data_IF_224900943075
#
_entry.id   IF_224900943075
#
_cell.length_a   1.000
_cell.length_b   1.000
_cell.length_c   1.000
_cell.angle_alpha   90.00
_cell.angle_beta   90.00
_cell.angle_gamma   90.00
#
_symmetry.space_group_name_H-M   'P 1'
#
loop_
_entity.id
_entity.type
_entity.pdbx_description
1 polymer ?
#
# COMPACT_ATOMS: atom_id res chain seq x y z
N UNK A 1 12.70 -45.18 2.40
CA UNK A 1 12.31 -45.28 1.76
C UNK A 1 10.42 -45.51 2.01
N UNK A 2 10.20 -44.69 1.47
CA UNK A 2 8.52 -44.18 1.91
C UNK A 2 7.56 -45.08 1.27
N UNK A 3 6.94 -45.94 1.95
CA UNK A 3 5.92 -47.30 1.06
C UNK A 3 5.23 -46.60 -0.06
N UNK A 4 4.82 -45.57 -0.08
CA UNK A 4 3.62 -44.85 -1.64
C UNK A 4 5.02 -44.72 -2.50
N UNK A 5 6.44 -44.26 -2.66
CA UNK A 5 7.80 -44.21 -3.49
C UNK A 5 8.02 -44.92 -3.95
N UNK A 6 8.00 -46.32 -3.04
CA UNK A 6 8.62 -47.99 -3.88
C UNK A 6 7.47 -48.27 -4.26
N UNK A 7 5.97 -47.68 -3.96
CA UNK A 7 5.29 -48.96 -4.67
C UNK A 7 4.79 -48.01 -6.16
N UNK A 8 4.82 -46.83 -6.21
CA UNK A 8 4.99 -46.03 -7.99
C UNK A 8 6.51 -45.45 -8.21
N UNK A 9 7.29 -45.63 -7.95
CA UNK A 9 8.79 -44.77 -8.46
C UNK A 9 9.06 -45.98 -8.64
N UNK A 10 9.30 -47.14 -7.47
CA UNK A 10 10.45 -47.86 -7.27
C UNK A 10 11.90 -47.65 -6.95
N UNK A 11 12.46 -48.59 -6.68
CA UNK A 11 13.50 -48.55 -5.86
C UNK A 11 14.60 -47.81 -6.65
N UNK A 12 14.96 -48.43 -7.70
CA UNK A 12 15.84 -48.43 -8.39
C UNK A 12 15.82 -46.61 -9.38
N UNK A 13 14.43 -46.18 -9.29
CA UNK A 13 14.70 -45.07 -10.35
C UNK A 13 14.93 -44.00 -9.44
N UNK A 14 14.28 -44.44 -8.30
CA UNK A 14 14.08 -43.46 -6.69
C UNK A 14 15.43 -42.86 -6.35
N UNK A 15 16.43 -44.20 -6.38
CA UNK A 15 17.75 -44.29 -6.38
C UNK A 15 18.77 -43.23 -7.60
N UNK A 16 18.63 -43.54 -8.43
CA UNK A 16 19.11 -42.59 -9.58
C UNK A 16 18.64 -41.06 -9.91
N UNK A 17 17.47 -40.67 -9.59
CA UNK A 17 16.97 -39.55 -8.82
C UNK A 17 17.97 -38.73 -7.31
N UNK A 18 17.56 -39.60 -6.80
CA UNK A 18 18.58 -39.07 -5.27
C UNK A 18 20.27 -38.72 -5.56
N UNK A 19 20.46 -39.93 -6.26
CA UNK A 19 22.21 -39.12 -6.84
C UNK A 19 22.39 -38.39 -7.46
N UNK A 20 21.67 -37.30 -7.53
CA UNK A 20 21.78 -36.13 -8.49
C UNK A 20 21.82 -34.78 -7.26
N UNK A 21 21.95 -35.28 -5.57
CA UNK A 21 21.42 -34.14 -4.39
C UNK A 21 22.90 -34.95 -3.59
N UNK A 22 23.66 -35.82 -4.42
CA UNK A 22 24.98 -36.86 -3.46
C UNK A 22 25.43 -35.34 -2.81
N UNK A 23 25.59 -35.33 -1.42
CA UNK A 23 26.16 -34.90 -0.48
C UNK A 23 25.68 -33.57 -0.15
N UNK A 24 23.91 -33.64 -0.38
CA UNK A 24 23.35 -32.86 0.39
C UNK A 24 22.65 -33.20 0.45
N UNK A 25 22.04 -33.55 2.12
CA UNK A 25 20.93 -34.30 2.81
C UNK A 25 19.38 -33.48 2.80
N UNK A 26 19.75 -32.09 3.07
CA UNK A 26 18.55 -31.29 2.82
C UNK A 26 17.62 -31.28 1.46
N UNK A 27 18.55 -31.48 0.35
CA UNK A 27 17.70 -31.76 -0.89
C UNK A 27 17.28 -32.87 -1.28
N UNK A 28 17.57 -33.90 -0.72
CA UNK A 28 16.88 -35.51 -0.81
C UNK A 28 16.20 -35.11 0.50
N UNK A 29 16.11 -34.41 1.63
CA UNK A 29 14.90 -34.57 2.55
C UNK A 29 14.07 -34.09 1.78
N UNK A 30 13.99 -33.08 1.60
CA UNK A 30 13.20 -32.12 0.80
C UNK A 30 12.34 -32.77 -0.29
N UNK A 31 13.04 -33.30 -0.95
CA UNK A 31 12.38 -33.64 -2.21
C UNK A 31 11.71 -35.22 -2.10
N UNK A 32 12.18 -36.22 -1.45
CA UNK A 32 12.00 -37.00 -0.30
C UNK A 32 10.31 -36.70 0.18
N UNK A 33 10.34 -35.72 0.83
CA UNK A 33 9.12 -35.13 1.72
C UNK A 33 7.85 -34.78 0.87
N UNK A 34 8.29 -34.07 -0.09
CA UNK A 34 7.78 -33.18 -1.31
C UNK A 34 6.85 -34.51 -2.02
N UNK A 35 8.03 -35.43 -2.68
CA UNK A 35 6.89 -36.57 -3.52
C UNK A 35 6.36 -37.65 -2.96
N UNK A 36 6.38 -37.40 -1.86
CA UNK A 36 5.60 -38.24 -0.80
C UNK A 36 4.27 -38.26 -0.39
N UNK A 37 4.41 -36.78 -0.32
CA UNK A 37 3.39 -36.29 -0.04
C UNK A 37 2.00 -35.85 -1.35
N UNK A 38 2.56 -35.74 -2.30
CA UNK A 38 2.07 -35.45 -4.06
C UNK A 38 1.69 -36.91 -4.27
N UNK A 39 2.44 -37.88 -4.00
CA UNK A 39 2.06 -39.26 -4.71
C UNK A 39 0.83 -39.59 -3.35
N UNK A 40 0.63 -39.02 -2.15
CA UNK A 40 -0.48 -39.52 -1.34
C UNK A 40 -1.35 -38.70 -1.76
N UNK A 41 -1.84 -37.49 -2.22
CA UNK A 41 -2.60 -36.63 -2.69
C UNK A 41 -2.96 -37.37 -3.68
N UNK A 42 -2.44 -37.75 -5.38
CA UNK A 42 -2.85 -38.23 -6.06
C UNK A 42 -3.85 -39.24 -5.81
N UNK A 43 -3.06 -40.58 -4.99
CA UNK A 43 -4.04 -41.76 -4.75
C UNK A 43 -5.05 -41.63 -4.07
N UNK A 44 -4.85 -40.65 -3.11
CA UNK A 44 -6.38 -40.32 -2.25
C UNK A 44 -7.41 -39.69 -3.46
N UNK A 45 -7.00 -39.06 -4.37
CA UNK A 45 -7.84 -38.34 -5.54
C UNK A 45 -8.24 -39.26 -6.69
N UNK A 46 -7.85 -40.35 -6.50
CA UNK A 46 -7.76 -41.75 -7.81
C UNK A 46 -7.13 -40.67 -8.73
N UNK A 47 -6.27 -40.07 -8.95
CA UNK A 47 -5.53 -39.08 -9.97
C UNK A 47 -4.43 -40.08 -10.63
N UNK A 48 -3.74 -41.24 -10.06
CA UNK A 48 -3.30 -41.77 -10.84
C UNK A 48 -3.29 -43.06 -11.50
N UNK A 49 -3.07 -42.91 -13.04
CA UNK A 49 -3.69 -43.48 -13.94
C UNK A 49 -2.70 -45.16 -14.19
N UNK A 50 -3.06 -46.40 -15.28
CA UNK A 50 -3.26 -47.89 -15.26
C UNK A 50 -1.59 -47.25 -16.03
N UNK A 51 -1.56 -46.22 -16.74
CA UNK A 51 -0.49 -46.43 -17.93
C UNK A 51 0.52 -45.26 -17.43
N UNK A 52 0.27 -44.75 -16.27
CA UNK A 52 1.71 -43.51 -15.27
C UNK A 52 3.02 -44.39 -15.07
N UNK A 53 3.55 -43.89 -15.60
CA UNK A 53 5.05 -44.09 -15.20
C UNK A 53 5.54 -43.60 -14.64
N UNK A 54 7.12 -43.88 -13.49
CA UNK A 54 7.58 -43.64 -12.58
C UNK A 54 8.25 -42.20 -13.20
N UNK A 55 8.56 -42.12 -14.61
CA UNK A 55 8.72 -40.94 -15.55
C UNK A 55 7.60 -39.29 -15.06
N UNK A 56 6.55 -39.80 -15.38
CA UNK A 56 5.45 -38.93 -15.58
C UNK A 56 5.18 -38.69 -14.04
N UNK A 57 5.07 -39.64 -13.29
CA UNK A 57 4.81 -39.39 -11.76
C UNK A 57 6.06 -38.11 -11.20
N UNK A 58 7.05 -38.36 -11.76
CA UNK A 58 8.41 -37.50 -11.19
C UNK A 58 8.24 -35.96 -11.95
N UNK A 59 7.36 -35.44 -13.16
CA UNK A 59 7.53 -34.11 -13.97
C UNK A 59 7.39 -32.93 -12.92
N UNK A 60 6.19 -33.50 -11.85
CA UNK A 60 6.06 -31.99 -11.08
C UNK A 60 7.02 -32.23 -9.83
N UNK A 61 7.46 -33.31 -9.21
CA UNK A 61 8.04 -32.97 -7.78
C UNK A 61 10.09 -32.89 -8.94
N UNK A 62 10.04 -33.15 -9.53
CA UNK A 62 11.20 -32.26 -10.89
C UNK A 62 11.68 -30.99 -10.73
N UNK A 63 10.12 -30.21 -11.39
CA UNK A 63 10.21 -28.86 -11.54
C UNK A 63 10.63 -28.11 -10.00
N UNK A 64 9.60 -28.75 -9.01
CA UNK A 64 9.65 -28.24 -7.31
C UNK A 64 11.12 -28.43 -7.06
N UNK A 65 12.12 -29.71 -7.36
CA UNK A 65 12.99 -29.65 -6.55
C UNK A 65 14.25 -28.55 -7.15
N UNK A 66 14.08 -28.68 -8.60
CA UNK A 66 14.84 -27.60 -9.50
C UNK A 66 14.62 -26.27 -8.91
N UNK A 67 13.23 -25.90 -8.76
CA UNK A 67 13.18 -24.41 -8.11
C UNK A 67 13.65 -24.36 -6.80
N UNK A 68 13.66 -25.22 -5.81
CA UNK A 68 13.84 -24.90 -4.32
C UNK A 68 15.60 -25.07 -4.88
N UNK A 69 16.44 -25.61 -5.42
CA UNK A 69 17.94 -25.48 -5.32
C UNK A 69 18.61 -24.53 -5.88
N UNK A 70 17.45 -23.77 -6.70
CA UNK A 70 17.96 -22.97 -7.76
C UNK A 70 17.70 -21.39 -6.16
N UNK A 71 16.47 -21.62 -5.75
CA UNK A 71 16.29 -20.70 -4.56
C UNK A 71 17.27 -20.77 -3.39
N UNK A 72 17.59 -22.00 -3.05
CA UNK A 72 18.60 -21.98 -1.84
C UNK A 72 19.98 -21.60 -2.43
N UNK A 73 20.47 -21.85 -3.47
CA UNK A 73 21.53 -21.35 -4.02
C UNK A 73 21.98 -19.84 -4.57
N UNK A 74 20.40 -18.96 -4.05
CA UNK A 74 20.12 -17.76 -4.37
C UNK A 74 20.50 -16.63 -2.90
N UNK A 75 20.48 -17.82 -2.16
CA UNK A 75 20.65 -17.52 -0.33
C UNK A 75 19.67 -17.57 -0.16
N UNK A 76 18.35 -17.64 -0.50
CA UNK A 76 16.94 -17.50 0.24
C UNK A 76 17.03 -18.88 1.24
N UNK A 77 15.91 -18.29 2.16
CA UNK A 77 15.80 -19.66 3.30
C UNK A 77 15.35 -20.41 2.85
N UNK A 78 14.77 -21.52 3.64
CA UNK A 78 14.50 -22.77 3.40
C UNK A 78 12.50 -22.84 2.91
N UNK A 79 12.35 -21.61 3.98
CA UNK A 79 10.98 -21.76 3.84
C UNK A 79 10.51 -21.04 2.62
N UNK A 80 10.91 -19.94 2.49
CA UNK A 80 11.08 -19.11 1.03
C UNK A 80 11.16 -20.05 0.15
N UNK A 81 12.26 -20.71 -0.38
CA UNK A 81 12.80 -21.88 -1.35
C UNK A 81 11.54 -22.78 -1.47
N UNK A 82 10.83 -23.32 -0.28
CA UNK A 82 9.60 -24.33 -0.28
C UNK A 82 8.56 -23.57 -1.26
N UNK A 83 7.95 -22.67 -0.58
CA UNK A 83 7.05 -21.66 -0.95
C UNK A 83 6.68 -21.19 -2.53
N UNK A 84 8.16 -20.11 -2.80
CA UNK A 84 8.12 -20.08 -4.41
C UNK A 84 8.25 -21.41 -4.78
N UNK A 85 8.88 -22.70 -4.98
CA UNK A 85 9.11 -23.93 -5.59
C UNK A 85 7.10 -24.25 -5.54
N UNK A 86 6.60 -24.14 -4.88
CA UNK A 86 4.86 -24.96 -4.77
C UNK A 86 4.38 -23.37 -4.99
N UNK A 87 4.64 -22.40 -5.36
CA UNK A 87 3.47 -21.15 -6.23
C UNK A 87 3.90 -21.22 -7.69
N UNK A 88 5.17 -21.55 -8.07
CA UNK A 88 5.35 -21.82 -9.42
C UNK A 88 4.34 -23.39 -10.12
N UNK A 89 4.28 -24.20 -9.30
CA UNK A 89 3.70 -25.18 -9.55
C UNK A 89 1.70 -24.98 -9.89
N UNK A 90 1.55 -24.37 -9.32
CA UNK A 90 0.06 -23.86 -8.80
C UNK A 90 -0.58 -22.95 -9.60
N UNK A 91 0.65 -22.28 -10.93
CA UNK A 91 0.20 -21.55 -11.44
C UNK A 91 -0.55 -19.96 -10.92
N UNK A 92 -0.44 -19.85 -9.86
CA UNK A 92 -0.58 -18.41 -8.98
C UNK A 92 1.07 -17.81 -8.82
N UNK A 93 1.12 -16.81 -9.61
CA UNK A 93 2.13 -16.27 -10.08
C UNK A 93 2.20 -14.36 -8.93
N UNK A 94 1.40 -14.49 -9.16
CA UNK A 94 0.39 -13.14 -8.37
C UNK A 94 1.30 -12.73 -7.07
N UNK A 95 1.26 -12.33 -6.24
CA UNK A 95 1.66 -12.00 -5.32
C UNK A 95 2.95 -13.00 -4.80
N UNK A 96 3.41 -13.64 -5.77
CA UNK A 96 4.64 -14.68 -4.75
C UNK A 96 5.37 -14.15 -4.21
N UNK A 97 6.16 -12.40 -4.16
CA UNK A 97 6.87 -12.33 -3.07
C UNK A 97 6.57 -12.15 -1.57
N UNK A 98 4.67 -11.50 -1.57
CA UNK A 98 4.04 -11.61 -0.10
C UNK A 98 4.12 -12.74 0.13
N UNK A 99 3.44 -13.65 -0.44
CA UNK A 99 3.31 -15.28 -0.21
C UNK A 99 4.53 -15.54 0.59
N UNK A 100 5.70 -15.98 -0.12
CA UNK A 100 6.96 -16.06 0.59
C UNK A 100 7.55 -15.28 1.59
N UNK A 101 7.09 -13.90 1.73
CA UNK A 101 7.08 -13.19 2.84
C UNK A 101 6.74 -13.41 4.39
N UNK A 102 5.19 -13.54 3.72
CA UNK A 102 4.48 -13.83 5.25
C UNK A 102 4.31 -15.41 5.89
N UNK A 103 4.57 -16.36 4.90
CA UNK A 103 5.63 -17.89 5.16
C UNK A 103 6.52 -17.53 6.16
N UNK A 104 7.59 -17.24 5.88
CA UNK A 104 8.83 -17.15 6.62
C UNK A 104 8.15 -16.09 8.05
N UNK A 105 7.37 -14.99 7.58
CA UNK A 105 7.81 -14.26 8.72
C UNK A 105 6.71 -14.26 9.95
N UNK A 106 5.81 -15.44 9.65
CA UNK A 106 5.37 -16.09 10.40
C UNK A 106 6.10 -17.16 11.40
N UNK A 107 7.14 -17.31 11.22
CA UNK A 107 7.87 -18.15 11.70
C UNK A 107 9.26 -17.16 12.25
N UNK A 108 9.92 -16.40 11.56
CA UNK A 108 10.93 -16.05 12.12
C UNK A 108 11.06 -14.46 10.73
N UNK A 109 10.24 -13.14 11.39
CA UNK A 109 10.70 -12.06 10.93
C UNK A 109 11.92 -11.21 10.28
N UNK A 110 13.08 -11.69 11.54
CA UNK A 110 14.25 -11.23 10.66
C UNK A 110 15.04 -11.99 9.83
N UNK A 111 14.66 -13.55 9.62
CA UNK A 111 15.08 -14.03 8.18
C UNK A 111 14.14 -13.79 7.10
N UNK A 112 13.21 -13.48 7.14
CA UNK A 112 12.07 -12.79 6.41
C UNK A 112 12.64 -11.43 5.50
N UNK A 113 13.13 -10.50 6.42
CA UNK A 113 13.70 -9.51 5.84
C UNK A 113 14.88 -9.50 5.14
N UNK A 114 15.53 -10.69 5.93
CA UNK A 114 16.90 -11.00 4.90
C UNK A 114 16.58 -11.53 3.41
N UNK A 115 15.31 -12.41 2.96
CA UNK A 115 15.00 -12.83 2.39
C UNK A 115 15.10 -11.88 0.90
N UNK A 116 13.89 -10.86 1.88
CA UNK A 116 13.71 -9.53 0.73
C UNK A 116 14.73 -8.81 0.37
N UNK A 117 15.49 -9.17 1.30
CA UNK A 117 17.20 -8.20 0.84
C UNK A 117 18.12 -9.00 -0.15
N UNK A 118 17.91 -10.06 -0.33
CA UNK A 118 18.16 -11.14 -1.40
C UNK A 118 17.72 -11.18 -2.43
N UNK A 119 16.08 -10.96 -2.49
CA UNK A 119 15.35 -10.57 -3.69
C UNK A 119 15.88 -9.23 -4.58
N UNK A 120 15.98 -7.95 -3.74
CA UNK A 120 16.36 -6.90 -4.04
C UNK A 120 17.38 -7.10 -4.65
N UNK A 121 18.33 -7.98 -4.35
CA UNK A 121 19.74 -7.80 -4.58
C UNK A 121 19.80 -8.76 -5.81
N UNK A 122 19.38 -9.58 -5.98
CA UNK A 122 19.02 -10.50 -7.40
C UNK A 122 18.17 -9.81 -8.62
N UNK A 123 17.35 -8.19 -8.15
CA UNK A 123 17.04 -7.80 -9.20
C UNK A 123 17.78 -6.69 -9.49
N UNK A 124 19.03 -6.64 -9.01
CA UNK A 124 19.80 -5.25 -8.98
C UNK A 124 19.10 -3.92 -8.59
N UNK A 125 18.16 -4.51 -7.72
CA UNK A 125 17.69 -2.98 -6.80
C UNK A 125 18.98 -2.43 -6.09
N UNK A 126 18.52 -0.92 -6.70
CA UNK A 126 18.99 -0.19 -5.39
C UNK A 126 18.65 0.45 -4.30
N UNK A 127 19.19 1.12 -3.03
CA UNK A 127 18.64 1.74 -1.95
C UNK A 127 17.05 1.90 -2.13
N UNK A 128 16.74 3.08 -2.93
CA UNK A 128 15.12 2.81 -3.19
C UNK A 128 14.16 2.46 -3.34
N UNK A 129 14.45 1.50 -4.46
CA UNK A 129 14.34 0.30 -4.91
C UNK A 129 14.33 -0.58 -3.64
N UNK A 130 15.44 -0.90 -2.91
CA UNK A 130 15.20 -1.86 -1.65
C UNK A 130 14.16 -1.32 -0.72
N UNK A 131 14.01 -0.40 -0.03
CA UNK A 131 13.48 0.64 0.74
C UNK A 131 12.22 0.32 0.42
N UNK A 132 11.49 0.67 -0.53
CA UNK A 132 10.32 1.03 -1.15
C UNK A 132 9.77 -1.21 -0.90
N UNK A 133 10.44 -1.39 -1.65
CA UNK A 133 9.89 -2.87 -2.01
C UNK A 133 9.29 -3.40 -0.63
N UNK A 134 10.95 -3.37 0.19
CA UNK A 134 10.48 -3.81 1.76
C UNK A 134 9.40 -3.33 2.69
N UNK A 135 8.68 -2.28 2.26
CA UNK A 135 7.94 -0.84 3.26
C UNK A 135 6.66 -1.80 2.86
N UNK A 136 6.86 -2.13 1.58
CA UNK A 136 5.46 -1.77 0.64
C UNK A 136 5.10 -3.78 0.91
N UNK A 137 5.99 -4.44 1.01
CA UNK A 137 6.09 -5.99 1.42
C UNK A 137 5.23 -5.97 3.07
N UNK A 138 5.92 -5.53 3.66
CA UNK A 138 6.20 -5.39 5.08
C UNK A 138 4.46 -4.92 5.50
N UNK A 139 3.98 -3.89 5.01
CA UNK A 139 2.60 -3.09 5.09
C UNK A 139 1.62 -3.48 4.41
N UNK A 140 1.36 -3.71 2.70
CA UNK A 140 0.31 -4.62 2.30
C UNK A 140 0.48 -5.71 2.26
N UNK A 141 -0.53 -6.39 1.86
CA UNK A 141 -0.69 -8.49 2.32
C UNK A 141 -0.94 -8.44 0.78
N UNK A 142 -0.83 -7.32 -0.38
CA UNK A 142 -1.82 -7.62 -1.38
C UNK A 142 -0.80 -6.28 -2.55
N UNK A 143 -0.67 -7.04 -3.56
CA UNK A 143 -0.69 -6.07 -5.28
C UNK A 143 -1.39 -6.67 -6.19
N UNK A 144 -2.01 -5.93 -7.23
CA UNK A 144 -2.52 -6.31 -7.99
C UNK A 144 -1.39 -6.39 -9.49
N UNK A 145 -0.50 -5.21 -8.91
CA UNK A 145 0.86 -5.10 -10.32
C UNK A 145 1.95 -6.32 -9.36
N UNK A 146 3.35 -7.27 -9.61
CA UNK A 146 4.34 -7.18 -9.44
C UNK A 146 4.88 -6.29 -8.49
N UNK A 147 5.26 -6.92 -6.96
CA UNK A 147 5.75 -5.43 -6.54
C UNK A 147 7.20 -4.91 -6.90
N UNK A 148 8.27 -6.03 -7.64
CA UNK A 148 8.92 -5.50 -7.88
C UNK A 148 9.23 -4.75 -9.04
N UNK A 149 8.10 -4.41 -10.33
CA UNK A 149 7.57 -3.67 -11.44
C UNK A 149 7.40 -2.60 -10.50
N UNK A 150 6.42 -2.29 -9.19
CA UNK A 150 6.38 -0.94 -8.86
C UNK A 150 7.11 -0.38 -8.09
N UNK A 151 8.73 -1.03 -7.17
CA UNK A 151 9.57 -0.76 -6.68
C UNK A 151 10.07 -0.12 -7.70
N UNK A 152 10.58 -0.77 -9.22
CA UNK A 152 11.69 -0.11 -10.09
C UNK A 152 10.99 1.22 -10.90
N UNK A 153 9.57 1.28 -11.06
CA UNK A 153 8.65 2.42 -10.93
C UNK A 153 8.65 3.55 -10.00
N UNK A 154 9.02 3.45 -9.02
CA UNK A 154 9.15 4.04 -7.72
C UNK A 154 10.40 4.92 -7.85
N UNK A 155 11.65 3.63 -7.99
CA UNK A 155 13.23 3.89 -7.44
C UNK A 155 13.27 4.79 -9.26
N UNK A 156 12.60 4.44 -10.18
CA UNK A 156 12.80 5.44 -11.56
C UNK A 156 12.24 6.80 -11.25
N UNK A 157 11.32 7.06 -10.83
CA UNK A 157 10.35 8.36 -10.51
C UNK A 157 11.30 9.38 -9.58
N UNK A 158 11.27 8.40 -8.52
CA UNK A 158 12.22 8.92 -7.33
C UNK A 158 13.06 10.17 -7.86
N UNK A 159 14.22 9.04 -8.72
CA UNK A 159 14.71 9.32 -9.18
C UNK A 159 15.13 10.86 -10.13
N UNK A 160 14.33 10.75 -11.16
CA UNK A 160 13.49 11.65 -12.19
C UNK A 160 13.33 13.05 -11.46
N UNK A 161 12.84 13.05 -10.06
CA UNK A 161 12.43 14.31 -9.22
C UNK A 161 13.82 15.10 -8.39
N UNK A 162 14.88 14.01 -7.98
CA UNK A 162 15.84 14.18 -7.12
C UNK A 162 16.56 15.32 -8.29
N UNK A 163 16.50 14.46 -9.95
CA UNK A 163 17.33 15.35 -10.86
C UNK A 163 17.03 16.51 -11.21
N UNK A 164 15.50 16.60 -10.88
CA UNK A 164 15.07 17.89 -11.32
C UNK A 164 14.60 18.91 -9.77
N UNK A 165 15.51 18.79 -9.37
CA UNK A 165 15.95 19.80 -8.30
C UNK A 165 14.93 19.79 -7.09
N UNK A 166 13.76 18.56 -6.91
CA UNK A 166 12.72 18.67 -5.64
C UNK A 166 13.51 17.38 -4.57
N UNK A 167 12.63 18.53 -3.33
CA UNK A 167 13.19 17.26 -1.82
C UNK A 167 12.97 16.37 -2.36
N UNK A 168 13.70 15.22 -0.96
CA UNK A 168 13.57 14.04 -0.61
C UNK A 168 12.46 13.67 -0.63
N UNK A 169 11.67 14.30 0.37
CA UNK A 169 10.34 14.16 0.57
C UNK A 169 8.87 14.05 -0.37
N UNK A 170 8.75 15.05 -0.98
CA UNK A 170 8.48 15.10 -2.49
C UNK A 170 8.96 14.07 -3.50
N UNK A 171 9.99 13.89 -3.79
CA UNK A 171 10.50 13.16 -4.38
C UNK A 171 9.55 11.47 -4.12
N UNK A 172 9.87 10.97 -2.71
CA UNK A 172 9.49 10.16 -1.85
C UNK A 172 7.88 9.69 -2.16
N UNK A 173 7.10 10.73 -1.53
CA UNK A 173 5.69 10.86 -1.52
C UNK A 173 4.97 10.32 -2.72
N UNK A 174 5.57 11.53 -4.17
CA UNK A 174 5.27 11.55 -5.81
C UNK A 174 5.54 10.27 -5.82
N UNK A 175 6.60 9.84 -5.86
CA UNK A 175 6.83 8.58 -6.58
C UNK A 175 5.96 7.17 -5.92
N UNK A 176 5.74 7.05 -4.80
CA UNK A 176 4.68 6.44 -4.17
C UNK A 176 3.35 6.19 -4.78
N UNK A 177 2.99 7.56 -4.72
CA UNK A 177 1.64 7.89 -5.14
C UNK A 177 1.52 7.31 -6.83
N UNK A 178 2.43 7.49 -7.83
CA UNK A 178 2.55 7.73 -8.99
C UNK A 178 2.65 5.52 -9.29
N UNK A 179 3.65 5.42 -8.64
CA UNK A 179 4.05 3.85 -8.69
C UNK A 179 2.79 3.07 -8.52
N UNK A 180 1.65 3.34 -7.54
CA UNK A 180 0.26 2.94 -6.99
C UNK A 180 -0.97 3.11 -8.23
N UNK A 181 -0.45 3.97 -9.13
CA UNK A 181 -1.12 4.42 -10.04
C UNK A 181 -2.35 4.55 -10.04
N UNK A 182 -3.15 4.97 -8.54
CA UNK A 182 -4.30 5.48 -8.08
C UNK A 182 -5.02 6.37 -8.08
N UNK A 183 -4.14 7.36 -8.62
CA UNK A 183 -4.22 8.82 -8.60
C UNK A 183 -3.97 9.97 -9.99
N UNK A 184 -4.42 10.07 -10.51
CA UNK A 184 -4.15 11.00 -11.24
C UNK A 184 -3.11 12.11 -11.41
N UNK A 185 -2.22 12.25 -12.06
CA UNK A 185 -0.61 12.79 -12.40
C UNK A 185 -0.96 14.10 -11.56
N UNK A 186 -1.41 14.81 -11.51
CA UNK A 186 -2.63 16.06 -10.96
C UNK A 186 -2.36 16.04 -9.66
N UNK A 187 -3.27 15.46 -9.22
CA UNK A 187 -3.66 14.82 -7.68
C UNK A 187 -1.87 14.75 -7.15
N UNK A 188 -1.14 13.58 -7.87
CA UNK A 188 -0.07 13.30 -7.41
C UNK A 188 1.25 14.28 -7.02
N UNK A 189 1.15 15.23 -8.04
CA UNK A 189 1.75 16.88 -7.77
C UNK A 189 1.70 17.71 -6.79
N UNK A 190 0.50 17.50 -6.80
CA UNK A 190 -0.05 18.55 -5.94
C UNK A 190 0.04 18.08 -4.35
N UNK A 191 -0.32 16.93 -4.06
CA UNK A 191 -0.32 16.36 -2.91
C UNK A 191 1.20 16.14 -2.51
N UNK A 192 2.06 16.29 -3.06
CA UNK A 192 3.37 15.74 -2.59
C UNK A 192 4.03 16.88 -2.37
N UNK A 193 3.70 18.28 -3.21
CA UNK A 193 3.96 19.83 -2.89
C UNK A 193 3.46 20.16 -1.43
N UNK A 194 2.17 20.16 -1.34
CA UNK A 194 1.75 20.58 -0.33
C UNK A 194 2.14 19.40 1.35
N UNK A 195 2.39 18.32 1.06
CA UNK A 195 2.72 17.68 2.09
C UNK A 195 4.36 17.96 2.48
N UNK A 196 5.64 18.32 1.60
CA UNK A 196 6.43 18.11 1.47
C UNK A 196 7.13 19.76 1.71
N UNK A 197 5.90 21.02 1.38
CA UNK A 197 5.83 22.39 2.21
C UNK A 197 5.27 22.37 3.83
N UNK A 198 4.36 20.91 4.07
CA UNK A 198 3.82 21.77 5.44
C UNK A 198 4.86 20.54 6.46
N UNK A 199 5.80 20.05 6.05
CA UNK A 199 6.68 18.74 7.11
C UNK A 199 8.06 20.07 7.28
N UNK A 200 8.36 20.90 5.83
CA UNK A 200 9.48 21.87 5.98
C UNK A 200 9.04 22.79 7.12
N UNK A 201 7.39 23.28 7.14
CA UNK A 201 7.17 23.78 8.17
C UNK A 201 6.77 23.94 9.08
N UNK A 202 7.75 22.51 9.54
CA UNK A 202 7.58 21.95 11.09
C UNK A 202 5.86 21.17 12.14
N UNK A 203 5.24 21.09 10.36
CA UNK A 203 3.84 20.58 11.02
C UNK A 203 4.12 18.98 11.09
N UNK A 204 2.79 18.37 11.31
CA UNK A 204 3.12 17.11 11.88
C UNK A 204 1.94 16.07 10.26
N UNK A 205 2.84 15.39 10.95
CA UNK A 205 2.54 14.25 9.59
C UNK A 205 1.14 14.25 9.39
N UNK A 206 0.24 14.16 10.32
CA UNK A 206 -0.96 13.96 10.12
C UNK A 206 -1.68 15.17 9.68
N UNK A 207 -1.01 16.54 10.15
CA UNK A 207 -1.31 17.85 9.04
C UNK A 207 -0.85 17.88 7.77
N UNK A 208 -0.11 17.14 7.46
CA UNK A 208 0.22 17.18 6.17
C UNK A 208 -0.17 16.53 5.50
N UNK A 209 -0.42 15.17 5.54
CA UNK A 209 -1.29 14.31 4.94
C UNK A 209 -2.68 14.93 4.63
N UNK A 210 -3.62 15.49 5.83
CA UNK A 210 -5.24 16.30 5.65
C UNK A 210 -5.21 17.22 4.47
N UNK A 211 -4.05 18.10 5.04
CA UNK A 211 -3.65 19.35 3.93
C UNK A 211 -3.70 18.63 2.63
N UNK A 212 -2.41 17.95 2.17
CA UNK A 212 -2.06 17.32 0.90
C UNK A 212 -3.07 16.80 0.35
N UNK A 213 -3.89 16.03 0.77
CA UNK A 213 -5.43 15.15 0.22
C UNK A 213 -6.00 16.56 0.14
N UNK A 214 -6.69 17.16 0.77
CA UNK A 214 -7.61 17.81 0.89
C UNK A 214 -7.37 18.92 -0.42
N UNK A 215 -6.10 19.11 -0.91
CA UNK A 215 -5.94 20.26 -1.32
C UNK A 215 -5.50 19.81 -2.73
N UNK A 216 -5.01 18.49 -3.00
CA UNK A 216 -4.61 17.81 -4.17
C UNK A 216 -6.26 17.16 -4.95
N UNK A 217 -7.09 16.86 -3.69
CA UNK A 217 -8.56 16.55 -4.63
C UNK A 217 -9.74 17.89 -4.94
N UNK A 218 -9.25 19.28 -4.31
CA UNK A 218 -9.98 20.24 -5.15
C UNK A 218 -9.32 20.51 -6.41
N UNK A 219 -8.03 20.39 -6.39
CA UNK A 219 -7.17 21.02 -7.48
C UNK A 219 -7.20 20.43 -8.87
N UNK A 220 -7.55 18.86 -8.75
CA UNK A 220 -7.33 17.71 -9.78
C UNK A 220 -8.65 18.33 -10.29
N UNK A 221 -9.89 18.10 -9.47
CA UNK A 221 -10.86 18.08 -10.38
C UNK A 221 -11.17 19.38 -11.26
N UNK A 222 -11.09 20.83 -10.85
CA UNK A 222 -10.68 22.14 -11.44
C UNK A 222 -9.72 21.97 -12.70
N UNK A 223 -8.20 21.22 -12.49
CA UNK A 223 -7.20 21.71 -13.42
C UNK A 223 -7.90 20.26 -14.44
N UNK A 224 -8.30 19.23 -14.50
CA UNK A 224 -8.82 18.32 -15.07
C UNK A 224 -10.07 18.95 -16.36
N UNK A 225 -11.24 19.14 -15.47
CA UNK A 225 -12.74 19.74 -16.34
C UNK A 225 -12.16 20.85 -17.28
N UNK A 226 -11.30 21.88 -16.38
CA UNK A 226 -10.59 22.92 -17.83
C UNK A 226 -9.89 22.82 -19.08
N UNK A 227 -9.04 21.32 -19.18
CA UNK A 227 -8.35 21.15 -20.12
C UNK A 227 -6.95 22.09 -19.88
N UNK A 228 -6.40 22.74 -18.87
CA UNK A 228 -5.52 23.68 -18.43
C UNK A 228 -6.40 24.79 -18.89
N UNK A 229 -7.23 25.71 -18.16
CA UNK A 229 -8.08 26.70 -18.39
C UNK A 229 -7.02 27.43 -17.05
N UNK A 230 -6.64 29.12 -17.50
CA UNK A 230 -5.69 29.41 -16.75
C UNK A 230 -7.17 30.75 -15.82
N UNK A 231 -7.38 30.17 -15.85
CA UNK A 231 -8.90 31.04 -14.91
C UNK A 231 -8.28 30.93 -13.38
N UNK A 232 -7.00 31.91 -12.65
CA UNK A 232 -6.75 32.05 -11.82
C UNK A 232 -7.90 32.12 -10.47
N UNK A 233 -8.89 32.77 -10.96
CA UNK A 233 -10.00 32.74 -9.64
C UNK A 233 -10.51 31.39 -9.59
N UNK A 234 -10.94 30.60 -10.52
CA UNK A 234 -11.11 29.36 -10.36
C UNK A 234 -10.19 28.28 -9.18
N UNK A 235 -8.71 28.66 -9.91
CA UNK A 235 -8.07 28.08 -9.00
C UNK A 235 -7.56 28.91 -7.76
N UNK A 236 -7.39 29.46 -7.69
CA UNK A 236 -7.50 30.50 -6.33
C UNK A 236 -8.51 29.97 -4.89
N UNK A 237 -10.16 30.08 -5.75
CA UNK A 237 -11.00 29.06 -5.20
C UNK A 237 -10.93 27.59 -4.41
N UNK A 238 -10.41 27.19 -5.56
CA UNK A 238 -10.10 25.78 -4.76
C UNK A 238 -8.84 25.39 -4.22
N UNK A 239 -7.75 26.24 -3.78
CA UNK A 239 -6.79 26.57 -3.10
C UNK A 239 -7.17 26.98 -1.39
N UNK A 240 -8.03 28.24 -1.88
CA UNK A 240 -9.25 28.77 -0.54
C UNK A 240 -9.92 27.70 0.03
N UNK A 241 -10.35 26.83 -0.57
CA UNK A 241 -11.82 25.33 -0.30
C UNK A 241 -10.57 25.00 1.06
N UNK A 242 -9.21 24.50 0.43
CA UNK A 242 -8.34 23.65 1.19
C UNK A 242 -7.83 24.05 2.39
N UNK A 243 -7.52 25.31 2.01
CA UNK A 243 -7.06 26.33 3.20
C UNK A 243 -8.03 26.30 4.12
N UNK A 244 -9.22 26.43 4.16
CA UNK A 244 -10.12 26.86 5.06
C UNK A 244 -10.70 25.34 5.51
N UNK A 245 -10.35 24.18 4.70
CA UNK A 245 -10.71 23.11 5.34
C UNK A 245 -9.62 22.75 6.61
N UNK A 246 -8.66 23.33 6.56
CA UNK A 246 -7.26 22.65 7.23
C UNK A 246 -7.26 23.93 8.19
N UNK A 247 -7.57 25.06 8.13
CA UNK A 247 -7.34 25.86 9.71
C UNK A 247 -8.49 25.46 10.18
N UNK A 248 -10.06 25.02 9.94
CA UNK A 248 -11.25 24.55 10.69
C UNK A 248 -10.48 23.25 11.41
N UNK A 249 -9.74 22.31 10.36
CA UNK A 249 -9.45 21.17 11.36
C UNK A 249 -8.44 21.01 12.15
N UNK A 250 -7.28 22.05 11.87
CA UNK A 250 -6.69 22.59 12.94
C UNK A 250 -6.94 23.52 14.22
N UNK A 251 -8.18 24.03 14.28
CA UNK A 251 -9.01 24.84 15.35
C UNK A 251 -9.35 23.37 16.28
N UNK A 252 -10.25 23.28 15.71
CA UNK A 252 -11.11 21.87 15.86
C UNK A 252 -10.21 20.45 17.20
N UNK A 253 -9.10 20.40 16.55
CA UNK A 253 -8.04 19.45 16.96
C UNK A 253 -7.50 20.21 18.40
N UNK A 254 -6.79 21.66 18.26
CA UNK A 254 -6.29 22.53 19.33
C UNK A 254 -7.04 22.65 20.30
N UNK A 255 -8.36 22.68 19.75
CA UNK A 255 -9.71 23.33 20.92
C UNK A 255 -10.26 21.45 21.46
N UNK A 256 -10.07 20.47 21.04
CA UNK A 256 -10.55 19.31 21.48
C UNK A 256 -11.57 18.69 21.35
N UNK A 257 -12.15 19.88 20.03
CA UNK A 257 -14.02 19.56 20.04
C UNK A 257 -14.09 18.26 19.10
N UNK A 258 -15.20 17.60 20.10
CA UNK A 258 -15.71 16.52 19.94
C UNK A 258 -16.54 16.33 18.39
N UNK A 259 -17.30 17.42 18.13
CA UNK A 259 -17.45 17.08 16.68
C UNK A 259 -16.90 18.12 15.80
N UNK A 260 -15.76 17.39 15.59
CA UNK A 260 -14.73 17.88 14.43
C UNK A 260 -15.10 18.45 13.61
N UNK A 261 -16.00 17.03 12.52
CA UNK A 261 -16.34 17.10 11.21
C UNK A 261 -17.42 17.96 10.74
N UNK A 262 -18.39 18.48 12.03
CA UNK A 262 -19.51 20.12 11.48
C UNK A 262 -18.67 21.01 11.80
N UNK A 263 -17.46 20.92 12.99
CA UNK A 263 -16.98 22.68 12.87
C UNK A 263 -16.19 22.47 12.06
N UNK A 264 -15.69 21.89 11.19
CA UNK A 264 -14.65 22.40 10.07
C UNK A 264 -15.44 22.54 8.70
N UNK A 265 -16.74 21.93 8.56
CA UNK A 265 -17.98 22.08 7.79
C UNK A 265 -18.49 23.92 8.22
N UNK A 266 -18.74 24.31 9.14
CA UNK A 266 -19.03 25.66 10.09
C UNK A 266 -18.28 26.49 9.52
N UNK A 267 -16.71 26.18 9.80
CA UNK A 267 -15.63 27.39 9.13
C UNK A 267 -15.48 27.35 7.94
N UNK A 268 -15.27 26.56 6.70
CA UNK A 268 -14.89 26.08 5.77
C UNK A 268 -16.02 27.01 4.88
N UNK A 269 -17.39 27.48 5.47
CA UNK A 269 -18.28 27.61 4.93
C UNK A 269 -18.46 29.30 5.04
N UNK A 270 -17.84 29.51 6.33
CA UNK A 270 -17.63 30.32 6.82
C UNK A 270 -16.84 31.09 6.31
N UNK A 271 -15.56 30.78 6.17
CA UNK A 271 -14.50 31.24 5.95
C UNK A 271 -14.82 31.48 4.29
N UNK A 272 -14.92 30.37 3.22
CA UNK A 272 -14.93 31.57 2.08
C UNK A 272 -16.58 32.39 1.39
N UNK A 273 -17.44 32.21 2.58
CA UNK A 273 -18.74 33.41 2.29
C UNK A 273 -18.04 34.77 2.51
N UNK A 274 -17.02 34.38 4.07
CA UNK A 274 -16.42 36.12 3.93
C UNK A 274 -15.72 36.64 3.05
N UNK A 275 -14.87 35.84 2.82
CA UNK A 275 -13.63 35.73 1.72
C UNK A 275 -13.94 36.40 0.77
N UNK A 276 -15.19 35.52 -0.32
CA UNK A 276 -15.90 36.31 -1.50
C UNK A 276 -17.11 36.54 -1.36
N UNK A 277 -17.48 37.47 -0.14
CA UNK A 277 -18.61 38.74 0.28
C UNK A 277 -18.39 39.58 -0.83
N UNK A 278 -19.70 39.97 -1.46
CA UNK A 278 -19.80 41.24 -2.24
C UNK A 278 -20.15 42.69 -1.55
N UNK A 279 -19.56 42.19 -0.06
CA UNK A 279 -19.61 43.82 0.90
C UNK A 279 -18.45 44.23 1.17
N UNK A 280 -18.11 44.86 0.87
CA UNK A 280 -16.76 45.65 0.72
C UNK A 280 -16.13 46.51 1.99
N UNK A 281 -17.56 46.45 3.40
CA UNK A 281 -16.84 46.42 4.10
C UNK A 281 -16.93 45.38 5.17
N UNK A 282 -17.06 43.91 4.84
CA UNK A 282 -16.80 42.76 6.00
C UNK A 282 -15.40 42.87 6.20
N UNK A 283 -14.67 43.25 5.78
CA UNK A 283 -12.85 42.83 5.93
C UNK A 283 -11.92 43.55 5.06
N UNK A 284 -10.84 44.18 5.67
CA UNK A 284 -10.32 44.98 4.82
C UNK A 284 -8.70 44.36 4.86
N UNK A 285 -8.86 43.32 5.69
CA UNK A 285 -7.50 42.22 5.39
C UNK A 285 -8.05 40.88 6.00
N UNK A 286 -6.75 39.69 4.81
CA UNK A 286 -6.79 38.25 5.39
C UNK A 286 -7.57 37.97 7.34
N UNK A 287 -6.47 38.73 7.80
CA UNK A 287 -6.58 38.29 9.06
C UNK A 287 -8.08 38.65 9.60
N UNK A 288 -8.21 39.55 8.93
CA UNK A 288 -9.69 40.90 9.71
C UNK A 288 -10.78 39.25 9.46
N UNK A 289 -10.61 38.95 8.06
CA UNK A 289 -11.96 37.84 7.40
C UNK A 289 -11.41 36.87 7.88
N UNK A 290 -10.08 36.28 8.52
CA UNK A 290 -10.36 34.35 9.08
C UNK A 290 -10.89 34.84 10.50
N UNK A 291 -10.59 35.93 10.94
CA UNK A 291 -11.31 36.70 12.50
C UNK A 291 -13.05 36.22 12.19
N UNK A 292 -13.34 36.95 11.35
CA UNK A 292 -14.51 36.58 10.94
C UNK A 292 -15.38 35.66 10.86
N UNK A 293 -15.05 34.63 9.96
CA UNK A 293 -15.11 33.58 9.56
C UNK A 293 -15.29 32.74 10.77
N UNK A 294 -14.15 32.79 11.62
CA UNK A 294 -14.16 31.73 12.62
C UNK A 294 -15.29 31.90 14.05
N UNK A 295 -15.57 33.64 14.02
CA UNK A 295 -16.78 33.94 14.90
C UNK A 295 -17.88 33.59 14.12
N UNK A 296 -18.27 33.70 13.41
CA UNK A 296 -19.44 33.26 12.05
C UNK A 296 -19.56 31.87 12.15
N UNK A 297 -18.38 31.14 12.51
CA UNK A 297 -17.85 29.35 12.44
C UNK A 297 -19.06 29.01 13.66
N UNK A 298 -18.30 29.71 14.77
CA UNK A 298 -18.30 29.25 16.34
C UNK A 298 -20.03 29.46 16.27
N UNK A 299 -20.53 30.75 15.94
CA UNK A 299 -22.11 30.84 16.16
C UNK A 299 -23.13 30.19 15.79
N UNK A 300 -22.63 29.49 14.27
CA UNK A 300 -23.66 28.13 13.46
C UNK A 300 -23.16 27.07 14.20
N UNK A 301 -22.22 26.66 14.61
CA UNK A 301 -22.02 25.32 14.81
C UNK A 301 -22.59 25.21 16.60
N UNK A 302 -22.17 26.11 17.57
CA UNK A 302 -23.05 26.24 18.77
C UNK A 302 -24.26 26.17 18.55
N UNK A 303 -25.55 26.77 17.36
CA UNK A 303 -26.45 26.87 17.01
C UNK A 303 -27.20 25.00 16.71
N UNK A 304 -26.19 24.24 15.97
CA UNK A 304 -26.07 23.20 15.14
C UNK A 304 -26.41 22.26 16.41
N UNK A 305 -25.27 22.40 17.55
CA UNK A 305 -25.01 21.60 18.57
C UNK A 305 -26.79 21.42 19.13
N UNK A 306 -26.81 22.63 19.61
CA UNK A 306 -28.04 22.95 20.34
C UNK A 306 -29.25 22.09 20.17
N UNK A 307 -29.48 22.47 18.35
CA UNK A 307 -30.48 21.92 17.95
C UNK A 307 -30.49 20.31 17.80
N UNK A 308 -29.28 19.68 17.94
CA UNK A 308 -29.26 18.48 17.78
C UNK A 308 -29.96 17.77 18.84
N UNK A 309 -29.34 18.51 20.20
CA UNK A 309 -29.66 18.15 21.54
C UNK A 309 -31.30 18.10 21.85
N UNK A 310 -31.83 19.36 21.82
CA UNK A 310 -33.29 18.99 21.38
C UNK A 310 -34.08 18.06 20.68
N UNK A 311 -33.54 17.74 19.86
CA UNK A 311 -33.84 16.67 18.94
C UNK A 311 -33.93 15.02 19.53
N UNK A 312 -32.60 14.90 20.04
CA UNK A 312 -32.62 14.01 20.61
C UNK A 312 -33.15 14.01 21.93
N UNK A 313 -33.71 14.82 22.96
CA UNK A 313 -34.79 14.81 23.81
C UNK A 313 -35.84 14.69 23.56
N UNK A 314 -36.29 15.20 22.22
CA UNK A 314 -37.83 14.84 22.08
C UNK A 314 -38.18 13.32 21.53
N UNK A 315 -36.79 12.76 21.09
CA UNK A 315 -37.69 11.20 20.54
C UNK A 315 -37.33 9.98 21.89
N UNK A 316 -36.04 10.74 22.61
CA UNK A 316 -36.61 10.28 24.08
C UNK A 316 -37.96 10.10 24.96
N UNK A 317 -38.51 11.07 24.53
CA UNK A 317 -40.09 11.20 25.43
C UNK A 317 -41.05 11.40 24.11
N UNK A 318 -40.44 10.25 23.13
CA UNK A 318 -42.26 9.88 22.25
C UNK A 318 -41.95 8.25 22.42
N UNK A 319 -40.75 8.00 22.44
CA UNK A 319 -40.41 6.76 23.06
C UNK A 319 -41.14 5.79 24.00
N UNK A 320 -41.26 6.71 25.00
CA UNK A 320 -41.47 6.20 26.32
C UNK A 320 -43.31 6.49 26.50
N UNK A 321 -43.82 6.72 25.31
CA UNK A 321 -45.43 6.97 25.77
C UNK A 321 -45.99 5.43 24.60
#
# INVERSE_FOLDING_TARGET
>A
MKTIIEKYIGKKAFEEKVEKFFGNTEFEEVFTSFLSNYLTELEGDNAIEEDDTPTTLLEIPNDFIDCYIECRKDGFSKIWSITRAKLKMSSVRSNEVFSCYEEVAAVDKEEALKDLHVFCKLNNGDKRYTDFLIDYVINNGYSERPVEELADDFSKIYKKQIEGGKSEIYANKYASLIAEDHYHEIYCQDYALIYDQSLTHEKSEEYAEQYASKYASELVDVKRRAGISEDEEILDFAKDKAKAYINGWEYANENNLKDKSLFIECYSNSYLNTMYSDDPNDCRTIKECEKLALKKALEKFEKRIASRKTKDSIDIRSSRN
#
